data_IF_057843596027
#
_entry.id   IF_057843596027
#
_cell.length_a   1.000
_cell.length_b   1.000
_cell.length_c   1.000
_cell.angle_alpha   90.00
_cell.angle_beta   90.00
_cell.angle_gamma   90.00
#
_symmetry.space_group_name_H-M   'P 1'
#
loop_
_entity.id
_entity.type
_entity.pdbx_description
1 polymer ?
#
# COMPACT_ATOMS: atom_id res chain seq x y z
N UNK A 1 -20.29 -37.49 -37.96
CA UNK A 1 -19.14 -36.80 -37.53
C UNK A 1 -19.17 -35.50 -37.24
N UNK A 2 -18.97 -35.15 -35.92
CA UNK A 2 -19.08 -34.12 -35.35
C UNK A 2 -17.97 -33.47 -35.40
N UNK A 3 -18.33 -32.09 -36.88
CA UNK A 3 -17.00 -30.85 -36.25
C UNK A 3 -17.19 -30.05 -34.95
N UNK A 4 -15.87 -30.66 -34.75
CA UNK A 4 -15.47 -29.75 -32.99
C UNK A 4 -14.37 -28.74 -34.22
N UNK A 5 -15.60 -27.32 -33.70
CA UNK A 5 -15.31 -26.18 -33.77
C UNK A 5 -14.46 -25.70 -32.82
N UNK A 6 -13.15 -26.06 -32.99
CA UNK A 6 -12.07 -25.22 -31.81
C UNK A 6 -12.25 -24.19 -32.25
N UNK A 7 -12.77 -23.35 -30.97
CA UNK A 7 -12.88 -22.04 -31.02
C UNK A 7 -11.16 -21.57 -31.10
N UNK A 8 -11.33 -20.73 -32.16
CA UNK A 8 -9.99 -19.74 -31.92
C UNK A 8 -9.25 -19.07 -30.95
N UNK A 9 -8.60 -19.68 -30.05
CA UNK A 9 -8.04 -18.81 -28.72
C UNK A 9 -6.80 -17.90 -29.26
N UNK A 10 -7.21 -16.83 -28.84
CA UNK A 10 -6.07 -16.03 -29.09
C UNK A 10 -5.62 -15.41 -27.68
N UNK A 11 -4.35 -15.40 -27.60
CA UNK A 11 -3.47 -15.04 -26.40
C UNK A 11 -3.02 -13.77 -26.78
N UNK A 12 -3.13 -12.93 -25.69
CA UNK A 12 -2.44 -11.35 -25.77
C UNK A 12 -1.67 -11.23 -24.28
N UNK A 13 -0.29 -11.00 -24.49
CA UNK A 13 0.80 -10.55 -23.18
C UNK A 13 1.26 -9.35 -23.54
N UNK A 14 1.09 -8.31 -22.34
CA UNK A 14 1.26 -7.18 -22.36
C UNK A 14 2.54 -6.98 -21.25
N UNK A 15 3.33 -6.13 -21.24
CA UNK A 15 4.23 -5.94 -20.13
C UNK A 15 3.96 -4.68 -19.43
N UNK A 16 3.56 -4.97 -18.13
CA UNK A 16 3.55 -3.69 -17.37
C UNK A 16 4.02 -4.10 -15.59
N UNK A 17 4.01 -2.78 -14.92
CA UNK A 17 4.66 -2.63 -13.69
C UNK A 17 4.13 -3.40 -12.82
N UNK A 18 4.74 -4.84 -12.31
CA UNK A 18 4.26 -5.00 -11.02
C UNK A 18 4.86 -5.19 -9.70
N UNK A 19 4.62 -5.33 -8.70
CA UNK A 19 4.81 -5.02 -7.38
C UNK A 19 5.28 -6.99 -6.97
N UNK A 20 4.70 -7.64 -7.20
CA UNK A 20 4.97 -8.89 -7.17
C UNK A 20 5.35 -9.91 -8.42
N UNK A 21 5.64 -10.71 -8.60
CA UNK A 21 6.12 -11.74 -9.48
C UNK A 21 5.05 -12.17 -10.07
N UNK A 22 4.87 -12.63 -11.35
CA UNK A 22 4.18 -12.97 -12.25
C UNK A 22 4.55 -14.44 -12.56
N UNK A 23 4.32 -15.60 -12.00
CA UNK A 23 4.96 -16.79 -12.71
C UNK A 23 5.08 -16.97 -14.09
N UNK A 24 5.92 -16.60 -14.86
CA UNK A 24 5.61 -17.11 -16.67
C UNK A 24 5.38 -18.51 -16.84
N UNK A 25 5.56 -19.54 -16.43
CA UNK A 25 5.39 -20.71 -16.01
C UNK A 25 3.80 -21.45 -16.60
N UNK A 26 3.28 -20.46 -15.91
CA UNK A 26 1.74 -20.72 -16.52
C UNK A 26 1.03 -20.20 -17.84
N UNK A 27 2.12 -19.32 -18.28
CA UNK A 27 1.35 -18.63 -19.39
C UNK A 27 1.77 -19.63 -20.92
N UNK A 28 0.27 -19.59 -21.50
CA UNK A 28 0.23 -20.47 -22.97
C UNK A 28 1.53 -20.43 -23.91
N UNK A 29 1.82 -19.36 -23.83
CA UNK A 29 2.80 -19.27 -24.99
C UNK A 29 4.06 -18.65 -23.90
N UNK A 30 5.07 -19.81 -23.24
CA UNK A 30 6.02 -19.49 -22.52
C UNK A 30 7.54 -18.82 -23.57
N UNK A 31 7.50 -19.21 -24.67
CA UNK A 31 9.01 -18.96 -25.36
C UNK A 31 8.87 -17.23 -25.88
N UNK A 32 9.89 -16.64 -25.31
CA UNK A 32 9.69 -14.96 -25.15
C UNK A 32 8.93 -14.29 -24.26
N UNK A 33 8.41 -15.05 -23.41
CA UNK A 33 7.65 -14.56 -22.69
C UNK A 33 8.06 -15.17 -21.07
N UNK A 34 9.29 -14.73 -20.93
CA UNK A 34 10.02 -15.26 -19.75
C UNK A 34 10.12 -14.32 -18.67
N UNK A 35 9.56 -14.12 -17.52
CA UNK A 35 9.35 -13.53 -16.58
C UNK A 35 10.81 -13.73 -15.69
N UNK A 36 11.60 -12.56 -14.63
CA UNK A 36 11.88 -12.82 -13.49
C UNK A 36 11.48 -14.16 -12.69
N UNK A 37 12.25 -14.87 -12.07
CA UNK A 37 12.30 -15.26 -10.83
C UNK A 37 12.29 -14.91 -9.79
N UNK A 38 12.91 -14.07 -9.40
CA UNK A 38 12.94 -13.00 -8.37
C UNK A 38 12.94 -11.22 -8.49
N UNK A 39 12.29 -10.71 -7.51
CA UNK A 39 12.53 -9.44 -7.23
C UNK A 39 13.63 -8.91 -6.04
N UNK A 40 14.52 -8.55 -6.96
CA UNK A 40 16.20 -8.15 -5.58
C UNK A 40 15.36 -7.19 -4.78
N UNK A 41 13.98 -6.63 -4.92
CA UNK A 41 14.22 -5.07 -3.99
C UNK A 41 12.07 -5.68 -3.22
N UNK A 42 12.08 -5.61 -2.02
CA UNK A 42 10.75 -6.45 -1.91
C UNK A 42 10.16 -5.14 -1.53
N UNK A 43 8.62 -4.71 -1.80
CA UNK A 43 7.91 -3.53 -0.73
C UNK A 43 8.20 -3.96 0.49
N UNK A 44 8.23 -2.48 1.02
CA UNK A 44 8.27 -2.86 2.79
C UNK A 44 8.28 -1.29 2.88
N UNK A 45 7.05 -1.50 4.55
CA UNK A 45 6.66 -0.52 5.31
C UNK A 45 7.33 0.01 6.49
N UNK A 46 7.81 0.96 6.75
CA UNK A 46 8.40 1.36 7.88
C UNK A 46 8.10 2.31 8.95
N UNK A 47 8.08 1.46 10.40
CA UNK A 47 6.71 2.30 10.73
C UNK A 47 7.70 3.07 11.97
N UNK A 48 8.01 4.63 12.19
CA UNK A 48 7.90 5.61 13.00
C UNK A 48 8.11 4.91 14.47
N UNK A 49 8.92 4.68 15.44
CA UNK A 49 9.30 4.24 16.88
C UNK A 49 8.68 5.04 17.29
N UNK A 50 8.81 6.13 17.53
CA UNK A 50 8.35 7.28 18.09
C UNK A 50 7.21 8.16 17.45
N UNK A 51 5.45 7.84 17.46
CA UNK A 51 4.61 8.66 17.06
C UNK A 51 4.10 9.15 18.45
N UNK A 52 3.16 10.54 18.64
CA UNK A 52 2.02 10.90 19.55
C UNK A 52 1.62 12.50 18.88
N UNK A 53 0.72 12.68 19.98
CA UNK A 53 0.40 14.17 19.91
C UNK A 53 0.29 14.74 21.33
N UNK A 54 1.07 15.49 21.22
CA UNK A 54 1.45 16.72 22.33
C UNK A 54 2.19 15.39 23.20
N UNK A 55 2.12 15.15 24.73
CA UNK A 55 2.63 14.54 25.51
C UNK A 55 2.25 12.73 25.41
N UNK A 56 1.11 12.56 24.40
CA UNK A 56 0.47 11.45 24.73
C UNK A 56 1.13 10.42 23.45
N UNK A 57 1.57 9.07 23.63
CA UNK A 57 2.23 8.53 22.41
C UNK A 57 1.33 7.08 21.63
N UNK A 58 1.58 7.23 20.66
CA UNK A 58 0.63 5.86 19.40
C UNK A 58 1.19 4.66 19.65
N UNK A 59 0.40 4.01 20.23
CA UNK A 59 0.90 2.47 20.57
C UNK A 59 0.72 1.65 18.60
N UNK A 60 1.57 0.53 18.83
CA UNK A 60 1.43 -0.08 17.52
C UNK A 60 0.61 -0.35 16.57
N UNK A 61 -0.52 -0.44 17.13
CA UNK A 61 -2.02 -1.11 16.51
C UNK A 61 -2.52 0.16 16.10
N UNK A 62 -2.62 1.46 16.79
CA UNK A 62 -2.84 3.16 16.27
C UNK A 62 -1.75 3.05 15.02
N UNK A 63 -0.84 3.07 14.96
CA UNK A 63 0.34 3.55 14.16
C UNK A 63 -0.39 2.84 12.80
N UNK A 64 -0.35 1.46 12.94
CA UNK A 64 -0.74 0.68 11.59
C UNK A 64 -2.08 0.95 11.01
N UNK A 65 -3.09 1.46 11.67
CA UNK A 65 -4.14 2.13 10.94
C UNK A 65 -3.86 3.17 9.94
N UNK A 66 -2.30 3.86 10.11
CA UNK A 66 -2.09 4.94 8.79
C UNK A 66 -1.96 4.08 7.65
N UNK A 67 -2.75 4.09 6.89
CA UNK A 67 -2.82 3.59 5.38
C UNK A 67 -2.90 4.61 4.78
N UNK A 68 -3.38 5.55 4.42
CA UNK A 68 -3.82 6.47 3.53
C UNK A 68 -2.61 7.34 3.04
N UNK A 69 -1.65 6.53 2.54
CA UNK A 69 -0.17 6.25 1.52
C UNK A 69 -0.47 7.21 0.43
N UNK A 70 0.72 8.54 0.86
CA UNK A 70 0.48 9.68 -0.19
C UNK A 70 2.43 9.37 -0.49
N UNK A 71 2.00 9.33 -2.35
CA UNK A 71 3.53 9.27 -3.18
C UNK A 71 4.48 10.56 -2.79
N UNK A 72 5.72 10.31 -2.93
CA UNK A 72 6.69 11.57 -2.63
C UNK A 72 7.17 10.77 -3.88
N UNK A 73 7.29 12.07 -4.42
CA UNK A 73 8.07 12.46 -5.26
C UNK A 73 9.62 13.98 -5.12
N UNK A 74 10.54 12.38 -5.33
CA UNK A 74 12.01 13.13 -5.10
C UNK A 74 12.58 14.14 -5.95
N UNK A 75 12.77 15.55 -5.43
CA UNK A 75 13.91 16.46 -6.85
C UNK A 75 15.31 16.06 -6.53
N UNK A 76 16.05 15.00 -5.51
CA UNK A 76 17.12 14.32 -5.45
C UNK A 76 17.27 13.74 -6.31
N UNK A 77 18.51 14.29 -7.51
CA UNK A 77 19.50 13.18 -8.46
C UNK A 77 19.96 12.07 -7.18
N UNK A 78 19.53 10.64 -7.72
CA UNK A 78 20.75 9.29 -6.92
C UNK A 78 21.74 10.01 -7.36
N UNK A 79 23.21 9.72 -6.76
CA UNK A 79 24.42 9.33 -7.26
C UNK A 79 24.96 8.69 -7.84
N UNK A 80 23.90 7.03 -7.78
CA UNK A 80 24.52 6.12 -8.47
C UNK A 80 24.10 6.36 -10.10
N UNK A 81 24.57 6.60 -10.71
CA UNK A 81 24.42 6.85 -12.36
C UNK A 81 23.60 6.10 -12.99
N UNK A 82 23.57 4.84 -12.42
CA UNK A 82 22.49 3.24 -13.33
C UNK A 82 21.19 3.57 -12.81
N UNK A 83 20.88 4.36 -12.02
CA UNK A 83 19.43 5.26 -11.61
C UNK A 83 19.29 6.41 -12.13
N UNK A 84 18.17 5.83 -12.48
CA UNK A 84 17.75 7.48 -13.38
C UNK A 84 15.85 7.64 -12.77
N UNK A 85 16.10 9.05 -12.84
CA UNK A 85 15.11 9.66 -11.87
C UNK A 85 13.88 10.45 -13.53
N UNK A 86 13.08 10.12 -13.23
CA UNK A 86 11.56 10.62 -13.80
C UNK A 86 10.35 10.83 -13.30
N UNK A 87 10.09 11.87 -13.01
CA UNK A 87 8.65 12.36 -12.61
C UNK A 87 8.28 11.72 -11.27
N UNK A 88 9.66 11.89 -10.79
CA UNK A 88 9.85 12.09 -8.98
C UNK A 88 10.07 9.80 -8.35
N UNK A 89 9.84 9.24 -9.68
CA UNK A 89 9.68 8.08 -9.65
C UNK A 89 11.69 7.84 -10.10
N UNK A 90 12.71 6.01 -8.93
CA UNK A 90 13.82 6.26 -9.73
C UNK A 90 13.36 4.73 -10.32
N UNK A 91 14.47 4.44 -11.48
CA UNK A 91 14.12 3.61 -12.26
C UNK A 91 15.56 2.77 -12.43
N UNK A 92 15.82 1.72 -12.37
CA UNK A 92 16.92 1.08 -12.59
C UNK A 92 16.44 0.13 -14.28
N UNK A 93 16.68 0.67 -15.27
CA UNK A 93 16.88 0.64 -16.22
C UNK A 93 17.72 1.46 -17.59
N UNK A 94 17.93 0.58 -18.27
CA UNK A 94 18.60 0.83 -19.57
C UNK A 94 18.12 1.87 -19.91
N UNK A 95 16.50 1.91 -20.74
CA UNK A 95 16.11 2.95 -21.17
C UNK A 95 14.68 3.17 -20.88
N UNK A 96 14.07 4.49 -20.20
CA UNK A 96 12.98 4.70 -19.39
C UNK A 96 11.84 4.44 -20.81
N UNK A 97 11.62 5.08 -22.30
CA UNK A 97 11.04 4.99 -22.95
C UNK A 97 10.66 3.91 -23.11
N UNK A 98 11.54 2.70 -23.20
CA UNK A 98 11.25 1.31 -23.80
C UNK A 98 12.05 0.43 -22.77
N UNK A 99 10.92 0.33 -21.53
CA UNK A 99 11.13 -0.50 -20.36
C UNK A 99 10.99 -1.60 -20.39
N UNK A 100 12.30 -3.23 -19.96
CA UNK A 100 12.27 -4.13 -20.47
C UNK A 100 11.78 -5.05 -19.08
N UNK A 101 11.11 -6.42 -19.66
CA UNK A 101 11.05 -7.42 -18.57
C UNK A 101 12.17 -7.30 -17.63
N UNK A 102 12.30 -7.51 -16.10
CA UNK A 102 12.80 -6.91 -15.33
C UNK A 102 13.29 -5.93 -14.67
N UNK A 103 13.17 -5.32 -15.75
CA UNK A 103 13.73 -3.27 -14.79
C UNK A 103 13.17 -3.07 -13.67
N UNK A 104 13.93 -2.58 -12.89
CA UNK A 104 13.24 -1.83 -11.44
C UNK A 104 12.81 -0.61 -11.25
N UNK A 105 11.39 -0.50 -11.35
CA UNK A 105 10.53 1.02 -10.74
C UNK A 105 10.43 1.18 -9.06
N UNK A 106 11.03 2.06 -8.56
CA UNK A 106 10.99 2.20 -6.82
C UNK A 106 10.00 3.80 -6.88
N UNK A 107 8.82 3.76 -6.13
CA UNK A 107 8.08 4.53 -5.33
C UNK A 107 8.21 4.97 -3.69
N UNK A 108 8.23 6.25 -3.17
CA UNK A 108 8.33 6.33 -1.97
C UNK A 108 6.95 6.97 -1.77
N UNK A 109 6.04 6.38 -0.70
CA UNK A 109 5.25 7.10 0.18
C UNK A 109 5.22 7.11 1.69
N UNK A 110 4.57 8.00 2.21
CA UNK A 110 4.40 8.14 3.57
C UNK A 110 2.73 8.25 3.98
N UNK A 111 2.66 7.83 5.41
CA UNK A 111 1.26 8.08 5.94
C UNK A 111 1.62 8.53 7.29
N UNK A 112 0.52 9.83 7.38
CA UNK A 112 0.61 10.23 8.90
C UNK A 112 1.84 11.20 9.16
N UNK A 113 2.18 12.43 8.32
CA UNK A 113 2.85 13.24 8.16
C UNK A 113 2.71 14.27 9.55
N UNK A 114 4.13 14.38 10.56
CA UNK A 114 4.14 15.20 11.25
C UNK A 114 3.53 16.92 10.99
N UNK A 115 2.88 17.10 11.58
CA UNK A 115 2.24 18.61 11.94
C UNK A 115 0.48 18.25 11.16
N UNK A 116 0.41 16.81 10.59
CA UNK A 116 -0.80 16.78 10.07
C UNK A 116 -2.44 16.43 11.38
N UNK A 117 -3.19 17.00 11.30
CA UNK A 117 -4.34 16.97 12.47
C UNK A 117 -5.27 15.82 12.32
N UNK A 118 -4.90 15.02 13.50
CA UNK A 118 -5.85 13.97 13.59
C UNK A 118 -6.80 13.73 14.75
N UNK A 119 -7.90 13.26 15.17
CA UNK A 119 -9.05 12.76 15.54
C UNK A 119 -8.65 11.41 15.90
N UNK A 120 -8.82 10.70 17.40
CA UNK A 120 -8.43 9.51 17.93
C UNK A 120 -9.57 9.16 18.72
N UNK A 121 -9.70 7.93 19.03
CA UNK A 121 -10.28 7.63 20.13
C UNK A 121 -9.93 6.15 20.21
N UNK A 122 -9.46 5.80 21.39
CA UNK A 122 -8.72 4.91 22.14
C UNK A 122 -8.50 4.44 23.45
N UNK A 123 -8.14 3.31 23.82
CA UNK A 123 -8.09 3.26 25.57
C UNK A 123 -6.49 4.22 25.95
N UNK A 124 -6.55 5.28 26.87
CA UNK A 124 -5.44 5.44 27.46
C UNK A 124 -4.42 4.62 28.50
N UNK A 125 -3.60 4.06 28.42
CA UNK A 125 -2.58 3.17 29.16
C UNK A 125 -0.89 3.70 29.35
N UNK A 126 -0.93 4.45 30.55
CA UNK A 126 0.36 4.54 31.16
C UNK A 126 1.22 5.91 29.82
N UNK A 127 0.28 6.26 29.03
CA UNK A 127 0.81 7.52 28.14
C UNK A 127 0.42 7.12 26.60
N UNK A 128 0.33 6.00 26.96
CA UNK A 128 -0.13 5.36 25.28
C UNK A 128 -1.15 5.14 24.97
N UNK A 129 -1.65 5.46 23.78
CA UNK A 129 -3.20 4.98 23.21
C UNK A 129 -3.03 3.87 22.79
N UNK A 130 -4.22 2.71 23.06
CA UNK A 130 -3.74 1.53 22.49
C UNK A 130 -5.01 0.99 22.63
N UNK A 131 -5.68 -0.10 21.77
CA UNK A 131 -6.70 -0.29 21.46
C UNK A 131 -7.48 -0.59 22.58
N UNK A 132 -9.09 -0.49 22.99
CA UNK A 132 -9.98 -0.84 23.95
C UNK A 132 -10.75 -2.14 23.19
N UNK A 133 -10.91 -3.29 24.14
CA UNK A 133 -11.60 -4.11 23.92
C UNK A 133 -13.02 -4.44 24.98
N UNK A 134 -13.90 -4.20 24.16
CA UNK A 134 -15.46 -4.15 24.70
C UNK A 134 -15.66 -5.33 25.08
N UNK A 135 -16.61 -5.37 26.46
CA UNK A 135 -17.03 -6.51 27.25
C UNK A 135 -17.62 -7.25 26.22
N UNK A 136 -17.87 -7.25 24.97
CA UNK A 136 -18.32 -8.50 24.25
C UNK A 136 -17.08 -8.86 23.33
N UNK A 137 -15.97 -8.68 23.18
CA UNK A 137 -14.76 -8.41 22.59
C UNK A 137 -14.48 -7.69 21.21
N UNK A 138 -15.30 -6.68 21.08
CA UNK A 138 -14.97 -5.91 19.87
C UNK A 138 -14.08 -4.87 20.33
N UNK A 139 -13.25 -4.49 19.07
CA UNK A 139 -11.83 -3.45 19.58
C UNK A 139 -12.43 -2.37 18.89
N UNK A 140 -12.29 -1.12 19.70
CA UNK A 140 -12.34 0.22 19.58
C UNK A 140 -11.06 0.98 19.20
N UNK A 141 -11.03 0.76 18.27
CA UNK A 141 -9.07 2.13 18.21
C UNK A 141 -9.55 2.47 16.63
N UNK A 142 -9.77 4.12 16.79
CA UNK A 142 -10.49 4.88 15.78
C UNK A 142 -9.48 5.86 15.85
N UNK A 143 -9.33 6.04 14.36
CA UNK A 143 -8.49 7.38 13.93
C UNK A 143 -9.09 7.93 12.21
N UNK A 144 -9.41 9.48 12.73
CA UNK A 144 -9.63 10.08 11.27
C UNK A 144 -8.64 10.77 10.88
N UNK A 145 -8.38 11.58 9.87
CA UNK A 145 -7.63 12.74 9.56
C UNK A 145 -8.51 13.72 9.72
N UNK A 146 -8.50 14.80 9.88
CA UNK A 146 -8.80 16.54 10.66
C UNK A 146 -9.29 16.22 11.99
N UNK A 147 -10.09 17.54 12.49
CA UNK A 147 -10.85 17.85 13.59
C UNK A 147 -11.50 17.56 14.08
N UNK A 148 -12.38 16.46 14.19
CA UNK A 148 -14.20 16.22 14.31
C UNK A 148 -13.74 15.76 16.26
N UNK A 149 -15.72 16.11 16.22
CA UNK A 149 -15.63 15.71 17.64
C UNK A 149 -15.95 14.43 17.76
N UNK A 150 -15.93 13.78 19.27
CA UNK A 150 -16.53 12.31 19.36
C UNK A 150 -17.62 11.79 19.48
N UNK A 151 -18.64 12.50 19.11
CA UNK A 151 -20.24 12.56 18.25
C UNK A 151 -19.92 11.82 16.89
N UNK A 152 -19.19 12.83 16.12
CA UNK A 152 -18.78 12.27 14.78
C UNK A 152 -18.31 11.40 14.33
N UNK A 153 -16.83 11.08 15.01
CA UNK A 153 -15.82 10.16 15.38
C UNK A 153 -16.45 8.64 14.71
N UNK A 154 -17.85 8.79 16.15
CA UNK A 154 -18.69 7.29 16.48
C UNK A 154 -19.94 7.09 15.40
N UNK A 155 -20.22 8.52 14.99
CA UNK A 155 -21.41 8.21 13.72
C UNK A 155 -20.80 7.67 12.56
N UNK A 156 -19.68 8.38 11.83
CA UNK A 156 -18.61 8.00 11.17
C UNK A 156 -18.74 6.13 11.12
N UNK A 157 -18.28 5.85 11.88
CA UNK A 157 -17.59 4.59 12.36
C UNK A 157 -18.92 3.46 12.11
N UNK A 158 -19.97 4.07 12.96
CA UNK A 158 -21.32 3.00 12.50
C UNK A 158 -21.35 3.03 11.34
N UNK A 159 -21.69 4.36 10.21
CA UNK A 159 -21.81 4.32 8.89
C UNK A 159 -21.05 3.16 8.31
N UNK A 160 -19.25 3.25 8.11
CA UNK A 160 -18.32 2.74 7.91
C UNK A 160 -18.81 0.71 8.31
N UNK A 161 -19.21 0.74 9.11
CA UNK A 161 -19.34 -0.82 9.53
C UNK A 161 -20.61 -0.96 8.98
N UNK A 162 -21.72 -0.24 8.89
CA UNK A 162 -23.19 -0.18 8.09
C UNK A 162 -22.69 -1.01 6.96
N UNK A 163 -21.88 -0.21 5.85
CA UNK A 163 -21.24 -0.60 4.79
C UNK A 163 -20.62 -2.16 4.73
N UNK A 164 -20.13 -2.09 5.49
CA UNK A 164 -19.43 -4.02 5.95
C UNK A 164 -20.48 -4.65 5.92
N UNK A 165 -21.43 -4.58 6.53
CA UNK A 165 -22.47 -5.88 6.51
C UNK A 165 -23.27 -6.24 5.32
N UNK A 166 -23.27 -5.42 4.55
CA UNK A 166 -24.39 -5.83 3.37
C UNK A 166 -22.93 -6.15 1.85
N UNK A 167 -21.50 -6.09 2.41
CA UNK A 167 -21.21 -6.60 1.39
C UNK A 167 -20.74 -8.03 1.66
N UNK A 168 -21.02 -8.35 2.38
CA UNK A 168 -21.02 -10.41 3.07
C UNK A 168 -22.17 -10.51 2.44
#
# INVERSE_FOLDING_TARGET
YGDHMEEDKHYYYTTEWRDKLINSDTFYIRTGHENPKAVPIKSQVQIADEVGIGEIRMGLELKKTFNDFIQITSDQRPERRDIKMHSGLYYHSADLWNPRVGDLRILFSYAGKAGEVYSIVGKLEKGVIVPYITTRGEEILLQRKSRLTVDRMFHLEHVHNYWRTWVI
#
